data_IF_780889999727
#
_entry.id   IF_780889999727
#
_cell.length_a   1.000
_cell.length_b   1.000
_cell.length_c   1.000
_cell.angle_alpha   90.00
_cell.angle_beta   90.00
_cell.angle_gamma   90.00
#
_symmetry.space_group_name_H-M   'P 1'
#
loop_
_entity.id
_entity.type
_entity.pdbx_description
1 polymer ?
#
# COMPACT_ATOMS: atom_id res chain seq x y z
N UNK A 1 11.91 -16.66 5.79
CA UNK A 1 10.32 -17.09 5.52
C UNK A 1 10.83 -18.29 6.99
N UNK A 2 11.09 -19.70 5.90
CA UNK A 2 11.80 -20.60 6.32
C UNK A 2 12.47 -20.78 8.04
N UNK A 3 13.64 -19.62 7.94
CA UNK A 3 14.18 -19.84 9.32
C UNK A 3 13.50 -19.01 10.02
N UNK A 4 12.30 -18.57 9.76
CA UNK A 4 11.29 -17.93 10.78
C UNK A 4 9.81 -18.68 11.11
N UNK A 5 10.00 -20.06 10.65
CA UNK A 5 8.84 -20.97 10.78
C UNK A 5 7.82 -20.60 9.97
N UNK A 6 7.76 -19.52 8.80
CA UNK A 6 6.77 -19.45 7.86
C UNK A 6 6.82 -20.20 6.68
N UNK A 7 5.73 -20.84 5.97
CA UNK A 7 5.52 -21.45 4.60
C UNK A 7 5.53 -20.19 4.01
N UNK A 8 5.72 -20.90 2.77
CA UNK A 8 5.80 -20.08 1.61
C UNK A 8 4.69 -20.32 0.62
N UNK A 9 3.31 -19.91 0.78
CA UNK A 9 2.54 -20.54 -0.24
C UNK A 9 2.45 -19.94 -1.86
N UNK A 10 2.73 -19.14 -1.68
CA UNK A 10 2.86 -18.64 -3.18
C UNK A 10 3.48 -17.14 -3.19
N UNK A 11 4.59 -17.09 -4.00
CA UNK A 11 5.71 -15.82 -4.69
C UNK A 11 5.80 -15.51 -5.66
N UNK A 12 5.00 -14.00 -6.10
CA UNK A 12 5.07 -13.73 -7.32
C UNK A 12 5.32 -11.88 -7.47
N UNK A 13 6.09 -12.20 -8.50
CA UNK A 13 6.73 -10.33 -8.80
C UNK A 13 5.31 -10.05 -10.01
N UNK A 14 4.91 -9.32 -9.47
CA UNK A 14 3.66 -8.14 -9.74
C UNK A 14 4.07 -6.88 -11.10
N UNK A 15 4.44 -6.59 -12.20
CA UNK A 15 4.74 -5.08 -12.69
C UNK A 15 3.53 -4.71 -12.85
N UNK A 16 3.71 -3.43 -12.66
CA UNK A 16 2.34 -2.23 -12.57
C UNK A 16 1.47 -2.58 -12.05
N UNK A 17 1.77 -3.28 -10.55
CA UNK A 17 0.71 -3.57 -8.93
C UNK A 17 0.13 -1.81 -8.32
N UNK A 18 0.35 -0.76 -9.17
CA UNK A 18 -0.10 0.48 -9.01
C UNK A 18 -0.96 0.69 -9.62
N UNK A 19 -1.30 -0.26 -11.01
CA UNK A 19 -2.52 -0.18 -11.34
C UNK A 19 -3.63 -1.26 -11.27
N UNK A 20 -4.70 -1.12 -10.67
CA UNK A 20 -6.30 -0.98 -10.17
C UNK A 20 -6.37 -2.62 -10.94
N UNK A 21 -6.59 -2.85 -12.02
CA UNK A 21 -6.48 -3.60 -13.03
C UNK A 21 -5.82 -4.77 -12.86
N UNK A 22 -4.47 -4.50 -12.41
CA UNK A 22 -3.36 -5.33 -12.41
C UNK A 22 -3.24 -6.00 -11.36
N UNK A 23 -3.72 -5.34 -10.45
CA UNK A 23 -3.40 -6.16 -8.96
C UNK A 23 -4.79 -6.25 -8.44
N UNK A 24 -5.93 -6.70 -8.82
CA UNK A 24 -6.88 -7.02 -9.21
C UNK A 24 -6.97 -8.67 -9.89
N UNK A 25 -6.19 -8.77 -10.99
CA UNK A 25 -6.25 -9.83 -11.67
C UNK A 25 -5.25 -10.55 -11.14
N UNK A 26 -3.89 -10.11 -10.71
CA UNK A 26 -2.86 -11.01 -8.97
C UNK A 26 -3.72 -11.77 -8.53
N UNK A 27 -4.47 -10.42 -7.67
CA UNK A 27 -5.49 -11.12 -6.60
C UNK A 27 -6.20 -12.57 -6.53
N UNK A 28 -6.94 -12.21 -8.09
CA UNK A 28 -8.11 -13.27 -8.29
C UNK A 28 -7.54 -14.43 -8.89
N UNK A 29 -6.28 -14.05 -9.86
CA UNK A 29 -5.26 -15.31 -10.04
C UNK A 29 -4.35 -16.11 -9.18
N UNK A 30 -3.87 -15.33 -8.49
CA UNK A 30 -2.83 -15.85 -7.51
C UNK A 30 -2.99 -16.25 -6.11
N UNK A 31 -3.84 -15.53 -5.37
CA UNK A 31 -3.68 -15.25 -4.25
C UNK A 31 -5.34 -16.13 -3.84
N UNK A 32 -6.44 -15.60 -4.62
CA UNK A 32 -8.21 -15.72 -3.89
C UNK A 32 -8.03 -17.50 -3.87
N UNK A 33 -7.37 -18.25 -5.29
CA UNK A 33 -7.18 -19.70 -5.13
C UNK A 33 -7.07 -20.43 -3.78
N UNK A 34 -6.38 -19.93 -3.11
CA UNK A 34 -5.17 -19.88 -2.09
C UNK A 34 -5.34 -19.68 -1.07
N UNK A 35 -6.45 -18.71 -0.73
CA UNK A 35 -7.00 -17.79 0.38
C UNK A 35 -6.76 -18.63 1.69
N UNK A 36 -7.47 -19.98 1.96
CA UNK A 36 -7.66 -20.67 2.95
C UNK A 36 -6.42 -21.40 3.62
N UNK A 37 -5.29 -21.03 2.87
CA UNK A 37 -4.06 -21.48 3.16
C UNK A 37 -3.22 -20.15 3.53
N UNK A 38 -3.40 -19.06 3.49
CA UNK A 38 -2.41 -17.62 3.78
C UNK A 38 -3.10 -16.98 5.30
N UNK A 39 -1.92 -16.48 5.73
CA UNK A 39 -2.89 -16.12 7.27
C UNK A 39 -2.08 -14.14 6.73
N UNK A 40 -0.98 -14.29 5.90
CA UNK A 40 -0.80 -12.70 5.26
C UNK A 40 0.23 -12.74 4.06
N UNK A 41 -0.38 -11.58 4.03
CA UNK A 41 0.54 -11.35 2.52
C UNK A 41 1.65 -10.43 2.53
N UNK A 42 3.06 -10.52 2.49
CA UNK A 42 4.36 -9.92 2.76
C UNK A 42 4.11 -9.43 1.32
N UNK A 43 4.26 -7.89 1.14
CA UNK A 43 4.24 -7.04 0.45
C UNK A 43 5.49 -6.42 0.36
N UNK A 44 5.83 -6.49 -1.18
CA UNK A 44 7.72 -4.72 -1.49
C UNK A 44 7.04 -4.32 -2.53
N UNK A 45 6.97 -3.46 -2.73
CA UNK A 45 6.29 -2.24 -3.09
C UNK A 45 6.11 -1.16 -3.01
N UNK A 46 5.81 0.18 -3.73
CA UNK A 46 5.42 1.28 -2.92
C UNK A 46 4.03 1.51 -3.05
N UNK A 47 3.75 2.37 -2.29
CA UNK A 47 2.82 3.18 -1.87
C UNK A 47 1.58 2.56 -2.56
N UNK A 48 1.85 3.14 -4.00
CA UNK A 48 0.76 2.49 -4.76
C UNK A 48 -0.08 1.28 -5.01
N UNK A 49 0.89 0.53 -5.05
CA UNK A 49 1.28 -0.93 -4.89
C UNK A 49 0.88 -1.39 -3.78
N UNK A 50 0.94 -1.02 -2.38
CA UNK A 50 0.26 -1.27 -1.19
C UNK A 50 -1.41 -0.97 -0.68
N UNK A 51 -1.42 0.29 -1.02
CA UNK A 51 -3.01 0.97 -1.33
C UNK A 51 -3.79 -0.44 -1.93
N UNK A 52 -3.38 -0.22 -3.12
CA UNK A 52 -4.39 -1.51 -4.43
C UNK A 52 -3.99 -3.02 -3.75
N UNK A 53 -3.16 -3.18 -3.16
CA UNK A 53 -3.22 -4.77 -2.44
C UNK A 53 -4.14 -4.75 -0.87
N UNK A 54 -4.31 -3.79 -0.05
CA UNK A 54 -5.46 -3.62 0.80
C UNK A 54 -6.74 -3.13 0.02
N UNK A 55 -7.01 -2.44 -0.85
CA UNK A 55 -7.80 -2.17 -1.72
C UNK A 55 -8.85 -3.90 -2.38
N UNK A 56 -8.06 -4.36 -2.87
CA UNK A 56 -8.51 -5.66 -3.15
C UNK A 56 -8.54 -6.33 -2.68
N UNK A 57 -8.27 -6.48 -0.79
CA UNK A 57 -8.06 -7.59 0.06
C UNK A 57 -9.14 -8.47 -0.12
N UNK A 58 -8.59 -10.20 0.12
CA UNK A 58 -9.57 -10.58 -0.05
C UNK A 58 -10.01 -11.33 1.80
N UNK A 59 -9.75 -10.39 2.93
CA UNK A 59 -9.47 -10.46 3.82
C UNK A 59 -8.54 -10.60 4.64
N UNK A 60 -7.24 -10.79 4.49
CA UNK A 60 -5.95 -11.18 4.43
C UNK A 60 -5.19 -9.55 4.98
N UNK A 61 -4.68 -10.06 6.56
CA UNK A 61 -3.63 -8.94 6.47
C UNK A 61 -2.41 -8.86 5.79
N UNK A 62 -2.34 -7.62 5.29
CA UNK A 62 -1.40 -7.01 3.99
C UNK A 62 -0.21 -6.44 4.58
N UNK A 63 0.99 -6.82 4.93
CA UNK A 63 2.44 -6.55 5.50
C UNK A 63 2.95 -6.18 4.66
N UNK A 64 3.87 -5.07 5.10
CA UNK A 64 4.82 -4.45 4.27
C UNK A 64 6.08 -5.01 5.01
N UNK A 65 7.02 -5.47 3.88
CA UNK A 65 8.53 -5.79 4.35
C UNK A 65 9.55 -4.89 4.55
N UNK A 66 9.28 -3.38 4.37
CA UNK A 66 10.40 -2.13 3.78
C UNK A 66 8.72 -1.16 3.79
N UNK A 67 9.86 0.64 4.45
CA UNK A 67 8.78 1.22 4.01
C UNK A 67 8.98 2.26 2.79
N UNK A 68 7.40 1.93 1.88
CA UNK A 68 7.14 2.15 0.79
C UNK A 68 7.89 3.50 0.34
N UNK A 69 8.42 3.79 -0.84
CA UNK A 69 8.18 5.18 -1.39
C UNK A 69 7.36 5.44 -2.77
N UNK A 70 6.57 6.37 -3.13
CA UNK A 70 6.24 6.97 -4.08
C UNK A 70 4.72 7.49 -4.13
N UNK A 71 3.67 7.45 -5.25
CA UNK A 71 3.29 8.24 -5.64
C UNK A 71 1.82 7.94 -5.51
N UNK A 72 0.38 8.21 -5.30
CA UNK A 72 -1.01 7.37 -5.22
C UNK A 72 -1.17 6.52 -5.85
N UNK A 73 -1.98 5.95 -5.72
CA UNK A 73 -2.35 4.61 -5.99
C UNK A 73 -3.51 5.28 -7.35
N UNK A 74 -2.67 4.27 -8.81
CA UNK A 74 -3.67 4.73 -9.94
C UNK A 74 -5.01 4.09 -9.42
N UNK A 75 -6.29 4.70 -8.87
CA UNK A 75 -7.64 4.00 -8.82
C UNK A 75 -7.80 4.42 -9.98
N UNK A 76 -8.46 3.77 -10.76
CA UNK A 76 -9.39 4.46 -11.86
C UNK A 76 -11.02 5.64 -10.86
N UNK A 77 -10.63 6.33 -11.14
CA UNK A 77 -12.04 7.72 -10.44
C UNK A 77 -12.76 7.18 -11.83
N UNK A 78 -13.79 6.67 -11.22
CA UNK A 78 -14.86 6.45 -12.18
C UNK A 78 -15.89 5.03 -11.67
N UNK A 79 -17.11 5.58 -12.11
CA UNK A 79 -17.99 4.39 -11.68
C UNK A 79 -17.78 3.04 -11.74
N UNK A 80 -16.95 2.70 -12.38
CA UNK A 80 -16.92 1.11 -12.68
C UNK A 80 -16.66 0.59 -11.61
N UNK A 81 -15.68 1.46 -10.56
CA UNK A 81 -14.74 0.50 -9.77
C UNK A 81 -15.84 1.11 -7.67
N UNK A 82 -16.74 1.83 -8.38
CA UNK A 82 -17.76 2.60 -7.12
C UNK A 82 -18.37 2.07 -6.60
N UNK A 83 -18.83 0.87 -7.47
CA UNK A 83 -19.40 -0.34 -7.00
C UNK A 83 -19.15 -1.02 -5.38
N UNK A 84 -17.67 -0.84 -5.20
CA UNK A 84 -17.15 -1.64 -4.00
C UNK A 84 -17.56 -0.36 -2.62
N UNK A 85 -18.85 0.43 -3.07
CA UNK A 85 -18.65 1.36 -1.64
C UNK A 85 -18.24 2.12 -1.24
N UNK A 86 -16.33 2.06 -1.32
CA UNK A 86 -15.48 2.52 -0.64
C UNK A 86 -15.22 4.18 -1.51
N UNK A 87 -15.40 5.57 -1.40
CA UNK A 87 -14.89 6.66 -1.19
C UNK A 87 -13.71 6.25 -0.59
N UNK A 88 -12.21 6.13 -0.91
CA UNK A 88 -11.42 6.71 -0.92
C UNK A 88 -10.39 7.31 0.15
N UNK A 89 -10.67 7.29 1.14
CA UNK A 89 -10.19 8.33 1.92
C UNK A 89 -8.42 8.54 2.15
N UNK A 90 -7.80 7.51 0.70
CA UNK A 90 -6.63 7.56 0.72
C UNK A 90 -6.06 8.22 -0.68
N UNK A 91 -6.66 9.37 -0.95
CA UNK A 91 -5.66 10.06 -2.86
C UNK A 91 -4.57 10.54 -2.31
N UNK A 92 -4.12 10.54 -0.94
CA UNK A 92 -2.57 11.81 -0.11
C UNK A 92 -1.61 10.84 -0.93
N UNK A 93 -1.11 11.43 -0.93
CA UNK A 93 0.43 11.70 -1.84
C UNK A 93 1.45 10.79 -0.70
N UNK A 94 2.29 9.99 -0.85
CA UNK A 94 3.46 9.66 0.39
C UNK A 94 4.17 10.98 0.41
N UNK A 95 4.59 11.14 1.96
CA UNK A 95 5.94 12.07 2.39
C UNK A 95 6.55 11.72 2.13
N UNK A 96 7.04 10.81 2.26
CA UNK A 96 8.70 10.20 2.56
C UNK A 96 9.12 10.20 3.97
N UNK A 97 8.23 9.17 5.48
CA UNK A 97 8.48 9.94 6.46
C UNK A 97 9.07 8.88 6.77
N UNK A 98 9.62 7.54 6.20
CA UNK A 98 10.15 6.61 6.34
C UNK A 98 9.86 5.64 7.66
N UNK A 99 8.21 5.91 8.10
CA UNK A 99 7.60 5.46 9.15
C UNK A 99 6.46 5.07 8.69
N UNK A 100 6.20 4.15 7.84
CA UNK A 100 5.32 3.24 7.28
C UNK A 100 4.15 2.33 8.27
N UNK A 101 2.76 2.97 8.25
CA UNK A 101 1.49 2.68 8.50
C UNK A 101 0.43 1.68 8.33
N UNK A 102 0.65 1.63 6.63
CA UNK A 102 -0.05 1.32 5.95
C UNK A 102 -0.64 -0.25 6.56
N UNK A 103 0.44 -0.89 6.64
CA UNK A 103 -0.36 -2.39 7.18
C UNK A 103 -1.18 -2.51 8.63
N UNK A 104 -1.12 -1.66 9.36
CA UNK A 104 -1.86 -1.64 10.41
C UNK A 104 -3.56 -0.09 10.11
N UNK A 105 -2.98 0.33 8.83
CA UNK A 105 -4.18 1.03 8.87
C UNK A 105 -4.78 1.03 7.48
N UNK A 106 -5.20 -1.13 7.33
CA UNK A 106 -5.67 -0.65 5.90
C UNK A 106 -5.42 0.08 4.93
N UNK A 107 -4.34 0.30 4.42
CA UNK A 107 -4.01 1.07 3.21
C UNK A 107 -4.24 2.32 3.18
N UNK A 108 -4.78 2.85 4.20
CA UNK A 108 -5.25 4.29 4.11
C UNK A 108 -3.73 5.24 5.12
N UNK A 109 -2.83 6.20 4.39
CA UNK A 109 -2.03 6.87 5.15
C UNK A 109 -2.54 7.79 6.38
N UNK A 110 -2.75 7.52 7.22
CA UNK A 110 -2.92 8.62 8.31
C UNK A 110 -2.40 9.90 8.36
N UNK A 111 -1.04 10.10 8.01
CA UNK A 111 -0.12 11.26 7.50
C UNK A 111 -0.53 12.39 7.17
N UNK A 112 -0.83 11.39 5.42
CA UNK A 112 -0.99 11.98 4.36
C UNK A 112 -2.33 12.82 4.21
N UNK A 113 -3.31 11.90 5.12
CA UNK A 113 -5.08 12.13 5.05
C UNK A 113 -5.31 12.78 5.93
N UNK A 114 -4.70 13.11 7.33
CA UNK A 114 -5.21 13.83 8.66
C UNK A 114 -4.39 15.20 8.83
N UNK A 115 -5.29 16.24 8.57
CA UNK A 115 -5.20 17.52 8.66
C UNK A 115 -3.89 18.11 9.78
N UNK A 116 -4.28 16.90 10.76
CA UNK A 116 -3.62 17.26 11.95
C UNK A 116 -2.32 16.47 11.74
N UNK A 117 -1.72 15.57 10.60
CA UNK A 117 -0.72 15.04 10.40
C UNK A 117 -0.56 13.95 11.73
N UNK A 118 -1.58 13.26 12.32
CA UNK A 118 -1.53 12.37 13.43
C UNK A 118 -1.07 11.12 12.32
N UNK A 119 -0.31 10.42 13.21
CA UNK A 119 0.34 9.04 12.54
C UNK A 119 0.04 8.20 13.04
N UNK A 120 -0.13 7.97 14.54
CA UNK A 120 0.16 6.83 15.64
C UNK A 120 -1.33 6.68 16.08
N UNK A 121 -2.58 7.57 15.72
CA UNK A 121 -3.70 7.62 16.07
C UNK A 121 -4.34 8.51 16.11
N UNK A 122 -5.51 8.63 16.59
CA UNK A 122 -6.42 10.16 16.54
C UNK A 122 -5.55 11.47 17.07
N UNK A 123 -5.78 12.30 16.45
CA UNK A 123 -4.99 13.60 17.32
C UNK A 123 -5.66 14.41 18.47
N UNK A 124 -5.40 15.08 18.84
CA UNK A 124 -5.82 15.70 20.17
C UNK A 124 -7.05 16.25 19.89
N UNK A 125 -7.89 16.01 18.79
CA UNK A 125 -8.88 16.59 19.00
C UNK A 125 -9.70 16.00 17.62
N UNK A 126 -10.11 14.52 18.62
CA UNK A 126 -10.88 13.79 17.73
C UNK A 126 -12.56 14.33 17.69
N UNK A 127 -13.39 12.96 16.45
CA UNK A 127 -14.61 13.51 16.68
C UNK A 127 -15.24 13.04 18.09
N UNK A 128 -16.27 14.17 17.96
CA UNK A 128 -17.61 14.05 19.26
C UNK A 128 -17.81 12.24 19.04
N UNK A 129 -17.93 11.60 20.07
CA UNK A 129 -18.98 10.84 20.46
C UNK A 129 -20.22 10.51 19.21
N UNK A 130 -20.30 9.75 18.14
CA UNK A 130 -21.32 9.51 17.56
C UNK A 130 -21.30 10.09 16.57
N UNK A 131 -20.18 11.05 16.04
CA UNK A 131 -19.56 11.83 14.78
C UNK A 131 -18.47 10.90 14.07
N UNK A 132 -18.81 11.02 12.99
CA UNK A 132 -17.84 10.90 11.80
C UNK A 132 -16.72 11.83 11.36
N UNK A 133 -17.58 13.47 10.99
CA UNK A 133 -16.82 14.10 11.00
C UNK A 133 -15.44 14.63 11.60
N UNK A 134 -14.76 15.12 10.54
CA UNK A 134 -13.67 15.65 10.94
C UNK A 134 -13.56 17.00 12.09
N UNK A 135 -13.26 16.75 13.32
CA UNK A 135 -13.36 17.95 14.08
C UNK A 135 -12.04 19.40 13.77
N UNK A 136 -11.51 19.28 12.98
CA UNK A 136 -10.37 20.26 12.06
C UNK A 136 -10.85 20.71 10.41
N UNK A 137 -11.66 19.77 10.78
CA UNK A 137 -12.29 19.50 8.73
C UNK A 137 -13.82 19.20 8.78
N UNK A 138 -14.95 19.79 9.04
CA UNK A 138 -15.95 19.50 9.15
C UNK A 138 -16.88 19.01 7.99
N UNK A 139 -15.81 19.29 6.45
CA UNK A 139 -16.36 19.11 5.10
C UNK A 139 -16.22 18.24 4.66
N UNK A 140 -14.98 17.14 5.29
CA UNK A 140 -14.76 15.30 5.51
C UNK A 140 -15.36 14.75 6.75
N UNK A 141 -15.00 13.31 6.84
CA UNK A 141 -14.43 12.58 7.71
C UNK A 141 -13.26 12.21 8.26
N UNK A 142 -13.45 11.75 9.36
CA UNK A 142 -11.87 11.45 10.04
C UNK A 142 -11.40 10.33 9.99
N UNK A 143 -10.22 10.32 9.36
CA UNK A 143 -9.51 8.87 8.60
C UNK A 143 -9.28 8.38 9.84
N UNK A 144 -8.71 8.72 10.83
CA UNK A 144 -8.64 7.54 12.28
C UNK A 144 -10.17 6.85 12.32
N UNK A 145 -11.43 7.65 12.25
CA UNK A 145 -12.89 6.83 12.29
C UNK A 145 -12.97 5.65 10.53
N UNK A 146 -12.57 6.18 9.92
CA UNK A 146 -12.51 5.22 8.16
C UNK A 146 -11.39 3.91 8.81
N UNK A 147 -10.46 4.55 9.86
CA UNK A 147 -8.92 3.20 9.51
C UNK A 147 -9.63 2.25 10.86
N UNK A 148 -10.70 2.84 11.95
CA UNK A 148 -10.84 2.13 12.87
C UNK A 148 -12.65 1.19 12.61
N UNK A 149 -13.28 1.79 11.50
CA UNK A 149 -14.47 1.34 10.84
C UNK A 149 -13.26 -0.15 10.23
N UNK A 150 -12.86 0.22 9.05
CA UNK A 150 -12.64 -0.81 8.36
C UNK A 150 -11.35 -1.73 8.94
N UNK A 151 -11.21 -1.31 10.41
CA UNK A 151 -10.72 -3.22 10.93
C UNK A 151 -9.28 -2.60 11.11
N UNK A 152 -8.75 -0.98 11.46
CA UNK A 152 -7.36 -0.95 11.72
C UNK A 152 -6.64 -1.50 12.67
N UNK A 153 -5.77 -1.85 12.66
CA UNK A 153 -4.77 -2.69 14.08
C UNK A 153 -4.10 -1.90 14.70
N UNK A 154 -4.93 -0.85 15.23
CA UNK A 154 -4.25 0.41 16.31
C UNK A 154 -3.49 -0.23 17.83
N UNK A 155 -3.77 -1.22 18.26
CA UNK A 155 -2.89 -1.94 19.10
C UNK A 155 -1.39 -2.04 18.85
N UNK A 156 -1.49 -2.82 17.56
CA UNK A 156 -0.31 -2.94 16.77
C UNK A 156 0.48 -1.68 16.20
N UNK A 157 -0.09 -0.78 15.97
CA UNK A 157 0.26 0.79 15.94
C UNK A 157 1.09 1.90 17.25
N UNK A 158 0.28 0.95 18.02
CA UNK A 158 1.19 1.43 19.35
C UNK A 158 2.86 1.01 19.61
N UNK A 159 2.52 -0.66 19.60
CA UNK A 159 3.66 -1.21 19.22
C UNK A 159 4.93 -0.66 18.07
N UNK A 160 4.10 -0.40 17.18
CA UNK A 160 5.06 -0.03 16.11
C UNK A 160 5.74 1.64 15.47
N UNK A 161 4.57 2.38 16.88
CA UNK A 161 4.91 3.52 17.06
C UNK A 161 7.12 3.53 18.01
N UNK A 162 6.71 2.61 19.22
CA UNK A 162 8.30 2.23 20.17
C UNK A 162 8.96 2.07 19.45
N UNK A 163 9.07 0.96 18.39
CA UNK A 163 9.80 1.06 17.37
C UNK A 163 10.44 2.10 16.70
N UNK A 164 9.12 2.89 16.33
CA UNK A 164 9.66 4.13 15.25
C UNK A 164 10.48 5.20 15.87
N UNK A 165 10.06 5.23 17.15
CA UNK A 165 10.44 5.94 18.16
C UNK A 165 12.06 5.96 18.68
N UNK A 166 12.73 4.73 18.55
CA UNK A 166 13.91 3.93 19.11
C UNK A 166 14.84 4.33 18.11
N UNK A 167 15.79 5.06 18.34
CA UNK A 167 16.72 5.53 17.50
C UNK A 167 17.83 4.28 17.11
N UNK A 168 17.85 3.52 18.19
CA UNK A 168 18.84 2.17 18.40
C UNK A 168 17.83 1.09 17.65
N UNK A 169 17.09 0.98 16.78
CA UNK A 169 16.70 -0.26 15.91
C UNK A 169 17.40 -0.01 14.37
N UNK A 170 17.88 -0.74 14.39
CA UNK A 170 18.71 -1.34 12.83
C UNK A 170 17.29 -1.77 11.95
N UNK A 171 17.72 -0.74 10.97
CA UNK A 171 16.84 -0.81 10.03
C UNK A 171 17.30 -1.36 8.89
N UNK A 172 16.62 -2.20 8.20
CA UNK A 172 16.89 -2.91 6.98
C UNK A 172 18.37 -2.34 5.82
N UNK A 173 19.18 -2.24 5.77
CA UNK A 173 20.20 -1.74 5.29
C UNK A 173 19.74 -1.31 3.88
N UNK A 174 20.17 0.13 3.36
CA UNK A 174 19.97 0.21 1.29
C UNK A 174 21.11 -0.84 1.26
N UNK A 175 20.43 -1.73 0.26
CA UNK A 175 20.85 -2.59 -0.41
C UNK A 175 22.17 -1.75 -1.59
N UNK A 176 23.08 -1.73 -0.87
CA UNK A 176 23.95 -0.71 -1.94
C UNK A 176 24.24 -1.65 -3.45
N UNK A 177 24.15 -0.55 -4.31
CA UNK A 177 23.93 -1.01 -5.90
C UNK A 177 25.67 -1.42 -6.44
N UNK A 178 25.60 -2.45 -7.02
CA UNK A 178 26.88 -3.08 -7.76
C UNK A 178 27.14 -2.28 -8.89
N UNK A 179 27.80 -1.43 -9.07
CA UNK A 179 28.31 -1.01 -9.75
C UNK A 179 28.37 -1.49 -11.71
N UNK A 180 28.33 -2.47 -11.53
CA UNK A 180 28.25 -3.82 -12.46
C UNK A 180 26.82 -3.62 -13.27
N UNK A 181 25.71 -3.49 -12.09
CA UNK A 181 24.65 -3.76 -12.58
C UNK A 181 24.14 -2.47 -13.85
N UNK A 182 25.06 -1.11 -13.78
CA UNK A 182 24.30 -0.08 -14.77
C UNK A 182 24.49 -0.06 -16.38
N UNK A 183 25.29 -0.94 -16.70
CA UNK A 183 25.31 -1.30 -18.37
C UNK A 183 23.81 -2.44 -18.60
N UNK A 184 23.81 -3.68 -17.60
CA UNK A 184 22.58 -4.34 -17.82
C UNK A 184 21.31 -3.30 -18.05
N UNK A 185 21.27 -2.41 -16.60
CA UNK A 185 19.79 -1.87 -16.39
C UNK A 185 19.98 -0.47 -17.85
N UNK A 186 20.81 -0.29 -18.73
CA UNK A 186 20.69 0.27 -19.58
C UNK A 186 20.23 -0.26 -20.79
N UNK A 187 20.70 -1.77 -20.66
CA UNK A 187 20.71 -2.27 -21.90
C UNK A 187 19.00 -2.58 -22.12
N UNK A 188 18.54 -3.72 -20.65
CA UNK A 188 17.87 -3.56 -20.34
C UNK A 188 15.97 -2.01 -20.67
N UNK A 189 16.26 -1.06 -20.10
CA UNK A 189 15.45 0.55 -20.14
C UNK A 189 15.24 0.53 -21.78
N UNK A 190 16.59 0.22 -22.74
CA UNK A 190 16.83 0.36 -24.44
C UNK A 190 15.79 -0.31 -24.68
N UNK A 191 15.79 -1.91 -24.57
CA UNK A 191 15.06 -3.08 -24.88
C UNK A 191 13.65 -2.52 -24.95
N UNK A 192 13.43 -2.43 -23.30
CA UNK A 192 11.97 -1.94 -22.69
C UNK A 192 11.56 -0.92 -23.57
N UNK A 193 12.17 0.26 -23.79
CA UNK A 193 11.69 0.92 -24.56
C UNK A 193 11.51 1.11 -25.97
N UNK A 194 12.06 0.16 -26.57
CA UNK A 194 12.30 -0.15 -28.36
C UNK A 194 11.29 -1.02 -28.24
N UNK A 195 10.64 -1.78 -27.73
CA UNK A 195 10.05 -3.45 -28.00
C UNK A 195 8.87 -3.45 -26.89
N UNK A 196 8.78 -3.01 -25.87
CA UNK A 196 7.86 -3.21 -24.96
C UNK A 196 6.36 -1.66 -24.87
N UNK A 197 7.25 -0.99 -24.93
CA UNK A 197 6.03 0.16 -25.43
C UNK A 197 5.89 0.21 -26.62
N UNK A 198 5.90 0.03 -27.73
CA UNK A 198 5.59 0.19 -28.49
C UNK A 198 4.25 -1.04 -28.76
N UNK A 199 4.83 -1.98 -28.11
CA UNK A 199 3.49 -3.29 -28.68
C UNK A 199 2.63 -2.62 -27.42
N UNK A 200 2.62 -2.07 -26.08
CA UNK A 200 2.09 -1.66 -25.12
C UNK A 200 0.83 -0.65 -25.93
N UNK A 201 1.28 0.50 -26.78
CA UNK A 201 0.82 1.67 -27.43
C UNK A 201 -0.07 0.85 -28.18
N UNK A 202 0.34 -0.02 -29.23
CA UNK A 202 0.04 -0.89 -30.77
C UNK A 202 -1.80 -1.12 -29.99
N UNK A 203 -1.30 -2.28 -29.09
CA UNK A 203 -2.79 -2.88 -27.93
C UNK A 203 -3.55 -1.90 -27.35
N UNK A 204 -3.06 -0.26 -27.16
CA UNK A 204 -4.21 0.61 -26.77
C UNK A 204 -5.01 1.06 -27.63
N UNK A 205 -4.07 0.70 -28.83
CA UNK A 205 -4.88 1.30 -30.37
C UNK A 205 -5.92 0.42 -30.63
N UNK A 206 -5.99 -1.07 -30.94
CA UNK A 206 -7.11 -2.14 -31.02
C UNK A 206 -8.37 -2.19 -30.45
N UNK A 207 -8.65 -1.46 -29.21
CA UNK A 207 -10.42 -0.83 -28.25
C UNK A 207 -10.81 -0.37 -29.03
#
# INVERSE_FOLDING_TARGET
>A
MEKWGYEVVVARALIGCCSAPVMEHGVNAYIKPKNSRIDALIQISCVAGMKNANYFNPGLRVVQAADPVGVEALLPHGEYYSDHGDNLVAYGLCYNCEHCVLSFTTGICPYAECPSKSLYGFCDHPPKAGSRKCTRDPGRECVWKVIEERGGDLEGLKELKFIHDDDGYERIPLISREPSADFKLKTVGFLGARAVVPFAETVHFIR
#
